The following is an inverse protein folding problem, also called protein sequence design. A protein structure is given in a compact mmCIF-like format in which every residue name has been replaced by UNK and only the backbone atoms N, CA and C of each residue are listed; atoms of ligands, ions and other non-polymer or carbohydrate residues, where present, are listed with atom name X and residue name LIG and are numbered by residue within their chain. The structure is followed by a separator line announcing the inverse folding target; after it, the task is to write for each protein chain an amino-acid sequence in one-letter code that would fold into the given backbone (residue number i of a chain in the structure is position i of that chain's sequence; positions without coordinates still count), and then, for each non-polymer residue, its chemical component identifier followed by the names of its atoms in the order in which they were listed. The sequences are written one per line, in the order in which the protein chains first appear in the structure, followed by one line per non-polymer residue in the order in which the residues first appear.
data_IF_041871759028
#
_entry.id   IF_041871759028
#
_cell.length_a   1.000
_cell.length_b   1.000
_cell.length_c   1.000
_cell.angle_alpha   90.00
_cell.angle_beta   90.00
_cell.angle_gamma   90.00
#
_symmetry.space_group_name_H-M   'P 1'
#
loop_
_entity.id
_entity.type
_entity.pdbx_description
1 polymer ?
#
# COMPACT_ATOMS: atom_id res chain seq x y z
N UNK A 1 -24.03 -11.05 -13.08
CA UNK A 1 -23.04 -10.58 -13.07
C UNK A 1 -21.49 -11.28 -12.34
N UNK A 2 -20.48 -11.09 -13.03
CA UNK A 2 -18.99 -11.75 -12.46
C UNK A 2 -18.60 -11.03 -11.64
N UNK A 3 -18.17 -11.74 -10.15
CA UNK A 3 -17.73 -10.51 -9.19
C UNK A 3 -16.35 -10.37 -10.16
N UNK A 4 -16.05 -9.37 -9.52
CA UNK A 4 -14.59 -8.56 -9.40
C UNK A 4 -13.49 -8.89 -8.96
N UNK A 5 -12.54 -8.68 -9.40
CA UNK A 5 -11.34 -9.72 -7.94
C UNK A 5 -11.19 -9.29 -7.00
N UNK A 6 -11.20 -8.17 -6.78
CA UNK A 6 -11.35 -8.13 -5.29
C UNK A 6 -12.19 -8.62 -4.57
N UNK A 7 -13.44 -8.67 -4.65
CA UNK A 7 -13.98 -9.39 -4.58
C UNK A 7 -14.66 -10.66 -4.03
N UNK A 8 -13.69 -11.59 -4.75
CA UNK A 8 -13.48 -12.82 -4.89
C UNK A 8 -12.89 -13.11 -3.70
N UNK A 9 -11.83 -11.90 -3.11
CA UNK A 9 -11.20 -12.51 -1.78
C UNK A 9 -12.00 -12.74 -0.83
N UNK A 10 -11.88 -13.93 -0.06
CA UNK A 10 -12.39 -13.98 1.15
C UNK A 10 -11.79 -13.08 2.68
N UNK A 11 -12.53 -11.96 2.82
CA UNK A 11 -12.17 -11.23 3.64
C UNK A 11 -12.31 -11.98 5.17
N UNK A 12 -13.28 -12.44 5.17
CA UNK A 12 -12.82 -13.50 6.29
C UNK A 12 -11.68 -14.19 7.70
N UNK A 13 -11.04 -14.71 6.18
CA UNK A 13 -9.60 -15.18 6.56
C UNK A 13 -8.32 -14.35 6.17
N UNK A 14 -8.58 -13.20 5.77
CA UNK A 14 -7.22 -12.79 5.24
C UNK A 14 -6.77 -11.74 6.24
N UNK A 15 -5.20 -12.19 6.43
CA UNK A 15 -4.38 -11.40 7.08
C UNK A 15 -3.73 -10.35 6.71
N UNK A 16 -3.24 -9.41 7.45
CA UNK A 16 -2.47 -8.38 6.78
C UNK A 16 -1.12 -8.94 6.55
N UNK A 17 -0.14 -8.09 5.31
CA UNK A 17 0.10 -8.20 4.72
C UNK A 17 0.54 -8.16 3.44
N UNK A 18 1.10 -8.45 2.24
CA UNK A 18 1.45 -7.89 0.76
C UNK A 18 0.98 -9.62 0.00
N UNK A 19 -0.34 -9.13 -0.92
CA UNK A 19 -0.43 -10.23 -1.67
C UNK A 19 -0.78 -9.75 -3.28
N UNK A 20 -0.23 -10.53 -4.29
CA UNK A 20 -0.58 -10.38 -5.96
C UNK A 20 -2.56 -10.83 -5.56
N UNK A 21 -3.23 -9.24 -5.72
CA UNK A 21 -4.35 -9.15 -6.28
C UNK A 21 -4.88 -9.70 -7.71
N UNK A 22 -3.89 -9.37 -8.53
CA UNK A 22 -4.20 -10.04 -10.27
C UNK A 22 -3.06 -9.25 -10.57
N UNK A 23 -3.25 -9.60 -11.88
CA UNK A 23 -1.89 -9.52 -13.13
C UNK A 23 -2.74 -9.22 -14.69
N UNK A 24 -2.62 -8.18 -15.08
CA UNK A 24 -3.05 -7.58 -15.91
C UNK A 24 -2.16 -7.45 -17.32
N UNK A 25 -2.51 -8.07 -18.44
CA UNK A 25 -2.00 -8.20 -19.92
C UNK A 25 -2.17 -7.45 -20.74
N UNK A 26 -1.23 -6.25 -21.11
CA UNK A 26 -1.71 -5.06 -22.04
C UNK A 26 -0.62 -5.56 -23.10
N UNK A 27 -0.90 -5.69 -24.41
CA UNK A 27 0.32 -6.43 -25.40
C UNK A 27 1.12 -7.28 -24.43
N UNK A 28 2.79 -6.24 -24.98
CA UNK A 28 3.96 -7.37 -24.11
C UNK A 28 4.22 -6.46 -22.53
N UNK A 29 3.30 -6.09 -22.14
CA UNK A 29 3.21 -5.56 -20.78
C UNK A 29 2.27 -6.10 -19.57
N UNK A 30 3.40 -6.37 -18.57
CA UNK A 30 2.66 -7.58 -17.62
C UNK A 30 1.74 -6.02 -16.51
N UNK A 31 0.84 -6.14 -15.66
CA UNK A 31 1.02 -5.30 -14.72
C UNK A 31 0.62 -5.77 -13.65
N UNK A 32 1.12 -5.92 -12.41
CA UNK A 32 1.01 -6.58 -10.88
C UNK A 32 0.44 -5.79 -9.79
N UNK A 33 -0.88 -6.24 -9.97
CA UNK A 33 -1.92 -5.02 -8.44
C UNK A 33 -1.60 -5.93 -7.37
N UNK A 34 -1.15 -5.03 -6.07
CA UNK A 34 -0.99 -5.91 -4.80
C UNK A 34 -1.96 -5.20 -4.15
N UNK A 35 -2.46 -5.75 -3.47
CA UNK A 35 -3.20 -5.56 -2.45
C UNK A 35 -2.49 -5.85 -0.57
N UNK A 36 -2.32 -4.39 -0.40
CA UNK A 36 -1.18 -3.94 0.92
C UNK A 36 -2.08 -4.05 1.99
N UNK A 37 -2.62 -5.01 2.85
CA UNK A 37 -3.56 -5.41 3.85
C UNK A 37 -2.96 -4.83 5.29
N UNK A 38 -3.24 -3.92 5.60
CA UNK A 38 -2.48 -3.17 6.96
C UNK A 38 -3.31 -3.38 8.25
N UNK A 39 -4.92 -3.47 7.90
CA UNK A 39 -5.54 -4.26 9.20
C UNK A 39 -5.99 -5.60 8.79
N UNK A 40 -6.65 -6.09 9.49
CA UNK A 40 -7.82 -7.63 9.10
C UNK A 40 -9.19 -6.98 9.29
N UNK A 41 -9.65 -6.98 7.51
CA UNK A 41 -11.17 -6.45 7.26
C UNK A 41 -12.27 -7.63 8.55
N UNK A 42 -12.80 -6.68 9.47
CA UNK A 42 -13.91 -7.26 9.93
C UNK A 42 -13.67 -7.65 11.51
N UNK A 43 -12.24 -7.13 11.51
CA UNK A 43 -11.58 -7.99 13.09
C UNK A 43 -10.93 -7.16 13.72
N UNK A 44 -10.24 -5.66 12.87
CA UNK A 44 -9.52 -4.87 13.47
C UNK A 44 -10.12 -3.61 12.72
N UNK A 45 -10.36 -2.53 13.45
CA UNK A 45 -10.81 -0.94 13.54
C UNK A 45 -10.19 -0.56 12.36
N UNK A 46 -10.67 -0.30 11.08
CA UNK A 46 -10.37 0.54 9.91
C UNK A 46 -9.63 1.76 10.34
N UNK A 47 -8.53 1.98 9.15
CA UNK A 47 -7.61 3.10 9.70
C UNK A 47 -8.49 4.54 9.27
N UNK A 48 -8.44 5.48 10.61
CA UNK A 48 -8.86 6.90 10.08
C UNK A 48 -8.40 6.98 8.78
N UNK A 49 -9.17 8.28 7.84
CA UNK A 49 -9.20 8.50 6.45
C UNK A 49 -7.72 9.73 6.27
N UNK A 50 -7.58 10.25 7.83
CA UNK A 50 -6.35 11.42 7.79
C UNK A 50 -4.72 10.32 8.22
N UNK A 51 -4.68 9.68 8.19
CA UNK A 51 -4.18 8.91 8.63
C UNK A 51 -3.22 8.02 6.98
N UNK A 52 -4.65 7.58 6.39
CA UNK A 52 -4.59 7.03 5.37
C UNK A 52 -3.77 7.62 4.06
N UNK A 53 -4.73 9.19 4.10
CA UNK A 53 -4.18 9.76 3.27
C UNK A 53 -2.86 10.34 3.68
N UNK A 54 -2.05 10.89 4.72
CA UNK A 54 -0.63 10.90 4.55
C UNK A 54 0.06 9.80 4.24
N UNK A 55 -0.44 8.36 4.27
CA UNK A 55 0.67 7.22 3.54
C UNK A 55 0.40 7.40 2.59
N UNK A 56 -0.51 7.87 1.93
CA UNK A 56 -0.83 7.46 0.50
C UNK A 56 0.04 8.88 -0.53
N UNK A 57 -0.01 10.11 0.00
CA UNK A 57 0.92 10.87 -0.39
C UNK A 57 2.54 11.00 0.10
N UNK A 58 3.31 10.24 1.23
CA UNK A 58 4.27 9.69 1.23
C UNK A 58 5.15 8.96 0.65
N UNK A 59 3.97 7.66 0.59
CA UNK A 59 4.57 6.60 -0.23
C UNK A 59 4.23 6.50 -1.71
N UNK A 60 3.75 7.24 -2.73
CA UNK A 60 3.75 7.71 -3.51
C UNK A 60 4.79 8.15 -4.16
N UNK A 61 5.15 9.35 -3.17
CA UNK A 61 6.45 10.31 -3.23
C UNK A 61 7.67 9.30 -3.27
N UNK A 62 7.39 8.94 -2.06
CA UNK A 62 9.10 7.88 -2.12
C UNK A 62 8.96 6.66 -3.75
N UNK A 63 7.86 6.06 -3.99
CA UNK A 63 8.46 5.28 -5.37
C UNK A 63 8.13 5.74 -6.04
N UNK A 64 7.56 7.49 -6.61
CA UNK A 64 8.31 8.21 -7.93
C UNK A 64 9.56 8.47 -7.88
N UNK A 65 10.24 8.53 -6.37
CA UNK A 65 11.49 9.05 -6.18
C UNK A 65 12.66 8.16 -6.48
N UNK A 66 12.03 6.96 -6.43
CA UNK A 66 12.62 5.73 -6.25
C UNK A 66 14.01 5.09 -7.57
N UNK A 67 14.67 5.16 -6.87
CA UNK A 67 16.17 4.51 -8.12
C UNK A 67 15.36 3.86 -8.93
N UNK A 68 14.87 2.74 -8.55
CA UNK A 68 14.17 1.40 -9.35
C UNK A 68 12.54 1.50 -9.78
N UNK A 69 12.34 1.64 -8.79
CA UNK A 69 10.70 1.23 -8.26
C UNK A 69 10.05 2.96 -9.23
N UNK A 70 10.36 3.94 -9.36
CA UNK A 70 9.91 5.12 -10.15
C UNK A 70 9.29 4.14 -11.86
N UNK A 71 9.94 4.11 -12.73
CA UNK A 71 9.86 3.62 -13.53
C UNK A 71 8.68 2.66 -13.61
N UNK A 72 8.25 2.26 -12.59
CA UNK A 72 7.55 0.68 -12.36
C UNK A 72 6.48 1.10 -11.82
N UNK A 73 6.10 2.17 -11.20
CA UNK A 73 5.33 2.92 -10.43
C UNK A 73 3.99 3.23 -11.29
N UNK A 74 2.72 2.14 -11.34
CA UNK A 74 1.82 2.88 -12.01
C UNK A 74 0.92 3.63 -11.18
N UNK A 75 0.76 2.82 -10.06
CA UNK A 75 -0.01 3.58 -8.97
C UNK A 75 0.12 3.14 -7.72
N UNK A 76 -0.28 4.19 -6.94
CA UNK A 76 -0.89 3.39 -5.36
C UNK A 76 -1.19 4.26 -4.43
N UNK A 77 -2.82 3.75 -4.03
CA UNK A 77 -3.83 4.55 -3.46
C UNK A 77 -4.49 3.45 -2.49
N UNK A 78 -5.37 4.19 -1.78
CA UNK A 78 -6.09 3.43 -0.56
C UNK A 78 -7.20 2.85 -0.93
N UNK A 79 -7.59 1.86 -0.39
CA UNK A 79 -8.67 0.90 -0.47
C UNK A 79 -10.21 1.46 0.09
N UNK A 80 -11.12 2.07 -0.10
CA UNK A 80 -12.28 2.80 0.00
C UNK A 80 -12.50 1.68 1.08
N UNK A 81 -12.59 0.42 1.70
CA UNK A 81 -12.65 -0.09 2.70
C UNK A 81 -12.08 0.61 4.24
N UNK A 82 -10.88 0.78 4.05
CA UNK A 82 -10.22 1.46 5.07
C UNK A 82 -9.06 0.28 5.12
N UNK A 83 -8.96 -0.54 4.87
CA UNK A 83 -8.08 -1.99 5.75
C UNK A 83 -6.80 -2.26 5.16
N UNK A 84 -6.22 -1.52 3.83
CA UNK A 84 -4.83 -1.16 3.13
C UNK A 84 -5.18 -0.44 1.88
N UNK A 85 -4.20 -0.51 1.11
CA UNK A 85 -3.84 -0.07 -0.16
C UNK A 85 -3.32 -1.21 -1.04
N UNK A 86 -3.77 -0.41 -2.33
CA UNK A 86 -3.07 -0.81 -3.80
C UNK A 86 -2.13 -0.02 -4.50
N UNK A 87 -1.10 -1.31 -4.90
CA UNK A 87 -0.02 -0.57 -5.26
C UNK A 87 0.07 -1.29 -6.94
N UNK A 88 -0.07 -1.06 -8.21
CA UNK A 88 0.19 -1.39 -9.30
C UNK A 88 1.99 -1.25 -10.17
N UNK A 89 2.01 -2.11 -10.19
CA UNK A 89 3.88 -1.74 -10.88
C UNK A 89 3.89 -2.73 -11.80
N UNK A 90 4.49 -2.12 -12.90
CA UNK A 90 4.58 -2.64 -14.16
C UNK A 90 5.73 -3.68 -14.27
N UNK A 91 5.43 -4.78 -14.81
CA UNK A 91 6.24 -6.09 -14.28
C UNK A 91 5.62 -7.76 -14.35
N UNK A 92 5.97 -8.77 -14.47
CA UNK A 92 5.35 -10.27 -13.85
C UNK A 92 5.96 -9.86 -12.51
N UNK A 93 5.44 -9.87 -11.20
CA UNK A 93 5.99 -9.40 -9.95
C UNK A 93 5.27 -10.73 -8.90
N UNK A 94 5.77 -11.15 -7.91
CA UNK A 94 5.37 -11.71 -6.92
C UNK A 94 5.77 -10.63 -5.83
N UNK A 95 5.23 -11.39 -4.55
CA UNK A 95 5.12 -10.93 -3.31
C UNK A 95 6.25 -10.83 -2.31
N UNK A 96 7.65 -11.69 -2.89
CA UNK A 96 9.09 -11.32 -2.51
C UNK A 96 9.67 -10.31 -3.39
N UNK A 97 9.25 -9.92 -4.00
CA UNK A 97 9.58 -9.04 -5.15
C UNK A 97 9.54 -7.76 -4.52
N UNK A 98 8.13 -7.11 -4.11
CA UNK A 98 8.55 -6.48 -3.37
C UNK A 98 8.63 -5.93 -1.92
N UNK A 99 8.72 -6.95 -1.28
CA UNK A 99 9.16 -6.77 0.15
C UNK A 99 10.14 -5.65 0.54
N UNK A 100 10.95 -6.13 0.33
CA UNK A 100 12.17 -4.93 0.33
C UNK A 100 12.12 -3.62 0.14
N UNK A 101 11.10 -3.19 -1.10
CA UNK A 101 10.82 -1.53 -1.02
C UNK A 101 9.49 -1.03 -0.73
N UNK A 102 8.50 -2.42 0.03
CA UNK A 102 7.37 -1.84 0.99
C UNK A 102 8.27 -1.48 2.30
N UNK A 103 9.34 -2.13 3.05
CA UNK A 103 10.23 -2.14 4.23
C UNK A 103 10.91 -0.45 3.83
N UNK A 104 11.42 -0.04 2.54
CA UNK A 104 12.20 1.36 2.69
C UNK A 104 10.68 2.43 2.63
N UNK A 105 9.85 2.08 2.13
CA UNK A 105 8.95 2.42 1.81
C UNK A 105 8.26 2.98 3.42
N UNK A 106 8.16 2.13 4.43
CA UNK A 106 8.00 2.26 5.92
C UNK A 106 8.88 2.99 6.67
N UNK A 107 10.21 2.82 6.74
CA UNK A 107 11.09 3.35 6.47
C UNK A 107 11.48 4.86 6.84
N UNK A 108 10.97 5.15 5.37
CA UNK A 108 10.27 6.61 4.37
C UNK A 108 9.54 7.29 5.47
N UNK A 109 8.95 6.81 5.91
CA UNK A 109 7.25 7.42 6.63
C UNK A 109 7.74 7.51 8.14
N UNK A 110 8.09 6.28 8.72
CA UNK A 110 8.36 6.55 9.66
C UNK A 110 9.36 7.43 10.03
N UNK A 111 10.44 7.69 9.66
CA UNK A 111 11.82 8.67 9.88
C UNK A 111 11.25 10.28 9.22
N UNK A 112 10.18 10.43 8.40
CA UNK A 112 9.18 11.64 7.82
C UNK A 112 9.36 12.46 8.94
N UNK A 113 10.14 14.01 8.61
CA UNK A 113 9.68 14.55 9.52
C UNK A 113 9.00 15.91 8.33
N UNK A 114 8.54 17.03 9.22
CA UNK A 114 8.08 18.56 9.05
C UNK A 114 7.01 17.96 7.73
N UNK A 115 6.67 19.37 6.71
CA UNK A 115 5.23 19.15 5.91
C UNK A 115 5.86 18.30 4.97
N UNK A 116 4.62 17.50 4.88
CA UNK A 116 4.01 16.72 4.00
C UNK A 116 3.99 17.03 2.71
N UNK A 117 4.51 16.39 1.84
CA UNK A 117 4.25 16.46 0.41
C UNK A 117 2.97 16.65 -0.28
N UNK A 118 2.65 17.25 -0.99
CA UNK A 118 1.18 18.11 -1.61
C UNK A 118 0.52 18.28 -0.29
N UNK A 119 0.87 19.12 0.81
CA UNK A 119 -0.42 19.56 2.31
C UNK A 119 -0.26 20.77 1.99
N UNK A 120 -1.11 21.22 0.88
CA UNK A 120 -1.73 22.59 0.50
C UNK A 120 -2.78 22.50 0.21
N UNK A 121 -3.80 23.74 0.02
CA UNK A 121 -5.03 23.65 -0.57
C UNK A 121 -4.92 24.02 -2.44
N UNK A 122 -3.14 24.29 -2.92
CA UNK A 122 -3.36 24.33 -4.23
C UNK A 122 -2.89 22.95 -4.67
N UNK A 123 -2.16 21.86 -4.00
CA UNK A 123 -1.50 20.85 -4.42
C UNK A 123 -2.69 19.31 -3.92
N UNK A 124 -4.03 19.57 -3.33
CA UNK A 124 -4.44 18.68 -2.94
C UNK A 124 -5.42 19.44 -2.84
N UNK A 125 -7.32 18.62 -2.65
CA UNK A 125 -8.34 19.13 -3.03
C UNK A 125 -8.96 18.57 -1.45
N UNK A 126 -7.91 17.77 -0.31
CA UNK A 126 -8.39 17.61 1.19
C UNK A 126 -7.15 17.97 1.85
N UNK A 127 -6.00 19.10 1.54
CA UNK A 127 -4.79 18.85 2.12
C UNK A 127 -5.14 18.77 4.09
N UNK A 128 -6.11 19.28 4.42
CA UNK A 128 -6.43 19.43 5.82
C UNK A 128 -6.55 17.26 6.62
N UNK A 129 -7.16 17.22 5.86
CA UNK A 129 -7.30 15.91 6.23
C UNK A 129 -6.50 14.78 6.16
N UNK A 130 -5.15 15.21 6.98
CA UNK A 130 -3.64 14.70 7.53
C UNK A 130 -3.24 15.00 8.95
N UNK A 131 -3.05 13.43 8.92
CA UNK A 131 -1.96 13.11 10.48
C UNK A 131 -0.50 12.30 9.86
N UNK A 132 0.32 12.55 10.43
CA UNK A 132 1.29 12.50 10.24
C UNK A 132 1.83 11.23 11.59
N UNK A 133 1.57 11.47 13.12
CA UNK A 133 1.22 10.38 13.94
C UNK A 133 0.63 9.42 13.81
N UNK A 134 -0.72 9.29 13.07
CA UNK A 134 -1.04 8.36 12.94
C UNK A 134 -1.02 7.36 11.56
N UNK A 135 -0.28 8.03 10.67
CA UNK A 135 0.78 7.58 9.72
C UNK A 135 1.37 6.73 10.21
N UNK A 136 2.39 7.28 11.03
CA UNK A 136 3.37 6.43 11.52
C UNK A 136 3.36 5.17 12.27
N UNK A 137 1.67 5.45 12.99
CA UNK A 137 1.78 4.23 13.52
C UNK A 137 0.86 3.16 13.01
N UNK A 138 0.43 3.27 12.22
CA UNK A 138 -0.52 2.44 11.00
C UNK A 138 1.02 1.88 10.27
N UNK A 139 2.03 2.85 9.80
CA UNK A 139 3.22 2.18 8.98
C UNK A 139 4.09 1.37 9.95
N UNK A 140 4.38 1.51 10.91
CA UNK A 140 4.97 0.60 12.27
C UNK A 140 4.18 -0.51 12.66
N UNK A 141 2.90 -0.29 12.40
CA UNK A 141 2.35 -1.55 12.63
C UNK A 141 2.41 -2.88 11.29
N UNK A 142 2.60 -2.02 10.09
CA UNK A 142 2.47 -2.81 8.93
C UNK A 142 3.98 -3.02 8.81
N UNK A 143 4.91 -2.35 8.84
CA UNK A 143 6.33 -2.58 9.08
C UNK A 143 7.04 -4.09 9.63
N UNK A 144 6.10 -4.09 10.64
CA UNK A 144 6.27 -5.16 11.96
C UNK A 144 5.38 -6.36 11.43
N UNK A 145 4.59 -6.22 10.45
CA UNK A 145 3.87 -7.27 9.76
C UNK A 145 4.51 -8.07 8.60
N UNK A 146 5.36 -7.29 7.98
CA UNK A 146 6.28 -7.31 7.01
C UNK A 146 7.17 -8.36 6.93
N UNK A 147 8.19 -8.24 8.29
CA UNK A 147 9.04 -9.29 8.57
C UNK A 147 8.76 -10.66 8.85
N UNK A 148 7.10 -10.82 8.81
CA UNK A 148 6.35 -12.54 9.18
C UNK A 148 5.95 -12.51 7.90
N UNK A 149 5.83 -11.46 6.79
CA UNK A 149 4.82 -11.87 5.41
C UNK A 149 5.80 -12.49 4.68
N UNK A 150 7.03 -12.82 4.34
CA UNK A 150 8.28 -13.39 3.81
C UNK A 150 8.09 -15.01 4.12
N UNK A 151 8.21 -15.26 5.31
CA UNK A 151 7.65 -16.69 5.71
C UNK A 151 6.33 -17.14 5.59
N UNK A 152 5.41 -16.36 6.10
CA UNK A 152 4.16 -16.64 5.60
C UNK A 152 3.50 -17.33 3.94
N UNK A 153 4.36 -16.27 3.34
CA UNK A 153 3.83 -16.25 1.54
C UNK A 153 4.39 -17.51 1.52
N UNK A 154 5.48 -18.32 1.72
CA UNK A 154 5.98 -20.14 1.31
C UNK A 154 5.22 -20.76 1.82
N UNK A 155 4.23 -20.32 2.85
CA UNK A 155 3.10 -21.54 3.42
C UNK A 155 2.09 -21.08 2.77
N UNK A 156 1.50 -20.27 1.64
CA UNK A 156 0.42 -19.89 1.21
C UNK A 156 0.41 -20.54 -0.58
#
# INVERSE_FOLDING_TARGET
MNKIASFTVNHLDLLTGAYVSRKDYQGDVVLTTFDLRFTRPNVEAPMDTAGIHTIEHLVATFLRNHKVWADKTIYFGPMGCRTGFYVIFAGDLESEDIIDVLREAADFVLDYEGERPGYSPRDCGNYLDNNLTLAKIYMKKYKDCLLYTSDAADDL
#
